data_IF_214687029380
#
_entry.id   IF_214687029380
#
_cell.length_a   1.000
_cell.length_b   1.000
_cell.length_c   1.000
_cell.angle_alpha   90.00
_cell.angle_beta   90.00
_cell.angle_gamma   90.00
#
_symmetry.space_group_name_H-M   'P 1'
#
loop_
_entity.id
_entity.type
_entity.pdbx_description
1 polymer ?
#
# COMPACT_ATOMS: atom_id res chain seq x y z
N UNK A 1 -9.09 -5.55 -29.86
CA UNK A 1 -8.43 -6.51 -28.97
C UNK A 1 -9.81 -6.53 -28.15
N UNK A 2 -9.67 -7.90 -28.21
CA UNK A 2 -10.89 -8.87 -27.24
C UNK A 2 -10.39 -8.51 -26.01
N UNK A 3 -10.83 -8.22 -24.32
CA UNK A 3 -10.72 -8.22 -23.31
C UNK A 3 -11.36 -9.64 -22.56
N UNK A 4 -10.30 -10.41 -22.35
CA UNK A 4 -10.20 -11.50 -21.89
C UNK A 4 -11.19 -11.67 -20.72
N UNK A 5 -12.71 -11.93 -20.92
CA UNK A 5 -13.58 -11.78 -19.52
C UNK A 5 -13.64 -13.14 -19.01
N UNK A 6 -12.09 -13.01 -18.47
CA UNK A 6 -12.14 -14.02 -17.21
C UNK A 6 -12.71 -13.01 -15.89
N UNK A 7 -13.87 -14.04 -15.48
CA UNK A 7 -14.55 -13.32 -14.61
C UNK A 7 -13.43 -13.25 -12.99
N UNK A 8 -13.12 -11.70 -12.79
CA UNK A 8 -12.24 -11.20 -12.01
C UNK A 8 -13.15 -11.22 -10.56
N UNK A 9 -12.50 -12.56 -9.47
CA UNK A 9 -13.24 -12.28 -8.28
C UNK A 9 -13.32 -11.17 -7.74
N UNK A 10 -14.47 -10.80 -7.31
CA UNK A 10 -14.90 -9.65 -6.60
C UNK A 10 -14.57 -9.55 -5.42
N UNK A 11 -13.67 -8.99 -4.93
CA UNK A 11 -13.20 -8.89 -3.29
C UNK A 11 -14.40 -8.26 -2.72
N UNK A 12 -14.66 -8.15 -1.22
CA UNK A 12 -15.54 -7.90 -0.53
C UNK A 12 -14.78 -6.54 -0.24
N UNK A 13 -14.22 -5.58 -0.49
CA UNK A 13 -13.51 -4.16 -0.31
C UNK A 13 -14.63 -3.42 0.47
N UNK A 14 -15.83 -3.85 0.77
CA UNK A 14 -17.04 -2.86 0.85
C UNK A 14 -16.59 -1.15 0.35
N UNK A 15 -16.28 -1.44 -1.39
CA UNK A 15 -16.12 -0.16 -1.92
C UNK A 15 -17.12 0.16 -2.06
N UNK A 16 -17.41 1.62 -2.01
CA UNK A 16 -18.60 2.38 -2.90
C UNK A 16 -18.75 3.34 -3.49
N UNK A 17 -19.46 3.64 -4.72
CA UNK A 17 -19.28 4.82 -5.53
C UNK A 17 -20.63 5.76 -4.80
N UNK A 18 -20.44 6.69 -4.46
CA UNK A 18 -21.79 7.81 -4.65
C UNK A 18 -21.49 8.47 -5.35
N UNK A 19 -22.81 8.46 -6.19
CA UNK A 19 -23.01 9.73 -7.24
C UNK A 19 -24.12 10.69 -6.82
N UNK A 20 -24.13 11.62 -6.70
CA UNK A 20 -25.35 12.58 -6.15
C UNK A 20 -25.42 13.64 -7.24
N UNK A 21 -26.37 14.17 -7.41
CA UNK A 21 -26.68 15.22 -8.76
C UNK A 21 -27.65 16.19 -7.94
N UNK A 22 -26.88 17.15 -8.08
CA UNK A 22 -27.95 18.23 -7.61
C UNK A 22 -29.39 18.36 -8.15
N UNK A 23 -30.64 18.50 -7.56
CA UNK A 23 -31.86 18.45 -8.22
C UNK A 23 -32.14 19.87 -9.00
N UNK A 24 -31.58 20.88 -8.50
CA UNK A 24 -31.53 22.16 -8.91
C UNK A 24 -30.83 22.42 -9.83
N UNK A 25 -29.29 22.23 -9.77
CA UNK A 25 -28.10 22.38 -11.01
C UNK A 25 -27.80 21.60 -11.81
N UNK A 26 -27.88 20.90 -13.27
CA UNK A 26 -27.49 19.90 -13.65
C UNK A 26 -26.00 20.44 -14.39
N UNK A 27 -25.64 21.29 -13.50
CA UNK A 27 -24.00 21.68 -13.31
C UNK A 27 -22.75 20.67 -12.38
N UNK A 28 -23.93 20.52 -11.46
CA UNK A 28 -23.01 20.14 -10.28
C UNK A 28 -23.47 18.52 -9.60
N UNK A 29 -22.07 17.88 -9.81
CA UNK A 29 -22.53 16.69 -9.65
C UNK A 29 -21.35 16.17 -7.89
N UNK A 30 -21.75 15.55 -7.17
CA UNK A 30 -21.18 14.76 -6.07
C UNK A 30 -20.50 13.64 -6.03
N UNK A 31 -19.00 13.41 -6.77
CA UNK A 31 -18.56 12.11 -6.91
C UNK A 31 -17.75 11.71 -5.53
N UNK A 32 -18.31 10.62 -4.81
CA UNK A 32 -17.58 10.32 -3.72
C UNK A 32 -17.31 8.78 -3.83
N UNK A 33 -15.93 8.02 -3.85
CA UNK A 33 -15.33 7.23 -3.71
C UNK A 33 -15.04 7.04 -3.00
N UNK A 34 -15.83 5.88 -1.61
CA UNK A 34 -14.93 4.96 -0.79
C UNK A 34 -14.57 3.69 -0.66
N UNK A 35 -13.08 3.35 -0.31
CA UNK A 35 -12.49 2.22 -0.97
C UNK A 35 -11.89 1.52 1.14
N UNK A 36 -11.80 0.86 1.54
CA UNK A 36 -11.62 0.18 2.36
C UNK A 36 -10.33 -0.32 2.30
N UNK A 37 -10.29 -1.01 1.54
CA UNK A 37 -8.90 -2.03 1.40
C UNK A 37 -7.92 -1.64 -0.11
N UNK A 38 -6.72 -0.84 0.13
CA UNK A 38 -6.04 -1.16 -1.34
C UNK A 38 -6.04 -2.46 -1.94
N UNK A 39 -7.11 -2.76 -2.90
CA UNK A 39 -6.71 -3.67 -3.92
C UNK A 39 -5.92 -4.02 -4.09
N UNK A 40 -5.26 -5.25 -3.90
CA UNK A 40 -3.79 -5.74 -4.64
C UNK A 40 -4.68 -5.34 -6.34
N UNK A 41 -3.41 -4.80 -7.13
CA UNK A 41 -3.69 -4.37 -8.33
C UNK A 41 -3.12 -6.21 -8.96
N UNK A 42 -4.18 -6.53 -9.73
CA UNK A 42 -3.96 -7.92 -10.85
C UNK A 42 -2.59 -7.49 -11.62
N UNK A 43 -1.47 -7.62 -11.02
CA UNK A 43 -0.39 -7.74 -11.99
C UNK A 43 0.11 -9.34 -11.90
N UNK A 44 0.63 -9.67 -13.48
CA UNK A 44 0.95 -11.28 -13.45
C UNK A 44 1.93 -11.44 -12.52
N UNK A 45 1.50 -12.40 -11.17
CA UNK A 45 1.60 -12.83 -10.16
C UNK A 45 3.04 -13.61 -9.95
N UNK A 46 3.56 -13.71 -10.94
CA UNK A 46 4.47 -14.93 -11.29
C UNK A 46 6.26 -14.36 -10.65
N UNK A 47 6.13 -13.13 -9.68
CA UNK A 47 7.07 -13.15 -8.81
C UNK A 47 7.72 -14.48 -8.16
N UNK A 48 8.85 -14.79 -9.13
CA UNK A 48 9.81 -16.35 -8.23
C UNK A 48 10.10 -16.24 -6.29
N UNK A 49 9.74 -17.51 -5.59
CA UNK A 49 9.71 -17.50 -4.55
C UNK A 49 11.22 -16.74 -4.20
N UNK A 50 12.50 -17.01 -4.43
CA UNK A 50 13.30 -16.69 -4.53
C UNK A 50 13.69 -14.96 -4.24
N UNK A 51 12.92 -14.24 -5.27
CA UNK A 51 12.65 -13.02 -5.07
C UNK A 51 11.77 -12.38 -4.10
N UNK A 52 10.69 -13.40 -3.83
CA UNK A 52 9.89 -13.06 -2.89
C UNK A 52 10.62 -13.18 -0.97
N UNK A 53 11.67 -13.88 -1.31
CA UNK A 53 12.81 -14.51 0.07
C UNK A 53 13.67 -12.93 -0.34
N UNK A 54 13.86 -12.51 -1.13
CA UNK A 54 14.91 -11.32 -1.08
C UNK A 54 14.24 -10.33 -0.38
N UNK A 55 12.53 -10.25 -1.14
CA UNK A 55 11.75 -8.77 -0.46
C UNK A 55 11.60 -9.02 1.11
N UNK A 56 11.68 -10.09 1.78
CA UNK A 56 11.44 -10.53 3.27
C UNK A 56 12.46 -10.49 4.01
N UNK A 57 13.69 -10.29 3.81
CA UNK A 57 14.69 -10.10 4.68
C UNK A 57 14.71 -9.01 4.48
N UNK A 58 14.58 -7.67 3.39
CA UNK A 58 14.66 -6.48 3.56
C UNK A 58 13.94 -6.30 4.67
N UNK A 59 14.84 -4.85 6.17
CA UNK A 59 13.89 -4.29 6.80
C UNK A 59 13.14 -3.14 6.28
N UNK A 60 11.80 -3.25 6.55
CA UNK A 60 10.96 -1.87 6.88
C UNK A 60 11.63 -0.55 7.20
N UNK A 61 12.94 -0.49 7.99
CA UNK A 61 13.41 0.57 8.18
C UNK A 61 14.30 0.89 7.58
N UNK A 62 14.92 0.44 6.29
CA UNK A 62 15.39 0.79 5.32
C UNK A 62 15.09 1.62 4.49
N UNK A 63 14.33 3.24 5.26
CA UNK A 63 13.90 3.82 4.27
C UNK A 63 14.84 5.05 3.78
N UNK A 64 14.52 5.31 2.29
CA UNK A 64 14.89 6.35 1.51
C UNK A 64 15.92 6.41 0.49
N UNK A 65 17.28 5.52 0.72
CA UNK A 65 17.91 5.03 -0.21
C UNK A 65 18.18 4.00 -0.87
N UNK A 66 17.22 2.83 -0.63
CA UNK A 66 17.44 1.36 -1.06
C UNK A 66 16.56 1.17 -1.84
N UNK A 67 15.47 2.02 -2.55
CA UNK A 67 14.47 1.83 -3.62
C UNK A 67 14.97 1.56 -5.03
N UNK A 68 15.83 2.24 -4.92
CA UNK A 68 16.64 2.03 -6.48
C UNK A 68 17.52 0.33 -6.10
N UNK A 69 18.25 0.26 -4.88
CA UNK A 69 18.35 -0.82 -4.79
C UNK A 69 18.05 -2.05 -4.70
N UNK A 70 17.11 -2.63 -4.45
CA UNK A 70 16.35 -3.96 -4.11
C UNK A 70 15.84 -4.23 -5.36
N UNK A 71 15.58 -3.98 -6.19
CA UNK A 71 15.15 -3.74 -8.01
C UNK A 71 16.84 -3.91 -8.45
N UNK A 72 17.98 -3.07 -8.21
CA UNK A 72 18.95 -3.35 -8.93
C UNK A 72 19.68 -4.91 -8.44
N UNK A 73 19.55 -5.77 -7.05
CA UNK A 73 19.51 -6.70 -6.25
C UNK A 73 19.19 -7.59 -7.27
N UNK A 74 18.05 -7.32 -7.26
CA UNK A 74 17.22 -8.83 -8.04
C UNK A 74 17.25 -8.54 -9.50
N UNK A 75 17.99 -7.61 -9.76
CA UNK A 75 18.39 -7.67 -11.85
C UNK A 75 19.50 -8.32 -11.90
N UNK A 76 20.26 -8.04 -10.38
CA UNK A 76 21.53 -9.43 -10.65
C UNK A 76 21.53 -10.78 -10.80
N UNK A 77 20.53 -11.49 -10.31
CA UNK A 77 19.66 -12.60 -10.95
C UNK A 77 19.27 -12.69 -11.69
N UNK A 78 18.21 -12.06 -11.62
CA UNK A 78 16.96 -11.88 -12.70
C UNK A 78 17.60 -10.64 -13.70
N UNK A 79 18.34 -10.68 -14.76
CA UNK A 79 18.39 -9.14 -16.08
C UNK A 79 17.61 -8.65 -16.55
N UNK A 80 17.03 -10.17 -17.12
CA UNK A 80 15.33 -9.67 -18.20
C UNK A 80 14.38 -10.85 -17.66
N UNK A 81 13.66 -9.98 -16.10
CA UNK A 81 13.02 -10.33 -15.54
C UNK A 81 11.24 -10.76 -16.38
N UNK A 82 10.60 -11.47 -16.15
CA UNK A 82 9.53 -11.80 -16.90
C UNK A 82 8.18 -10.56 -15.66
N UNK A 83 8.68 -10.50 -14.80
CA UNK A 83 7.79 -9.72 -13.69
C UNK A 83 8.26 -8.32 -13.36
N UNK A 84 7.30 -7.54 -13.57
CA UNK A 84 7.90 -5.46 -13.16
C UNK A 84 8.07 -5.46 -11.91
N UNK A 85 9.04 -4.31 -11.65
CA UNK A 85 9.67 -3.53 -11.08
C UNK A 85 8.51 -3.36 -9.96
N UNK A 86 7.44 -2.55 -10.63
CA UNK A 86 6.27 -2.12 -9.39
C UNK A 86 5.78 -3.71 -8.94
N UNK A 87 5.82 -4.68 -9.64
CA UNK A 87 5.38 -5.43 -8.92
C UNK A 87 5.98 -6.00 -7.67
N UNK A 88 7.15 -5.93 -7.93
CA UNK A 88 8.11 -6.14 -6.13
C UNK A 88 7.71 -5.03 -5.13
N UNK A 89 7.69 -4.01 -6.03
CA UNK A 89 7.60 -2.81 -4.86
C UNK A 89 6.39 -2.92 -4.06
N UNK A 90 5.06 -3.02 -5.10
CA UNK A 90 3.91 -3.67 -4.39
C UNK A 90 3.81 -4.50 -3.56
N UNK A 91 4.60 -5.68 -3.69
CA UNK A 91 4.85 -6.80 -2.70
C UNK A 91 5.29 -6.60 -1.51
N UNK A 92 6.55 -5.26 -1.70
CA UNK A 92 7.37 -4.90 -0.40
C UNK A 92 6.22 -4.18 0.16
N UNK A 93 5.64 -3.00 -0.50
CA UNK A 93 4.70 -2.48 0.59
C UNK A 93 3.87 -3.09 1.07
N UNK A 94 3.19 -3.84 0.70
CA UNK A 94 1.90 -4.66 1.46
C UNK A 94 2.87 -5.74 1.98
N UNK A 95 4.10 -6.40 2.40
CA UNK A 95 4.56 -6.68 3.52
C UNK A 95 4.97 -5.59 4.60
N UNK A 96 5.73 -4.39 4.12
CA UNK A 96 5.59 -3.74 5.27
C UNK A 96 4.03 -2.46 5.97
N UNK A 97 2.97 -3.20 5.21
CA UNK A 97 1.86 -2.61 5.57
C UNK A 97 1.57 -2.87 6.91
N UNK A 98 2.00 -4.49 7.20
CA UNK A 98 1.75 -5.17 8.16
C UNK A 98 2.85 -4.70 9.46
N UNK A 99 3.55 -4.46 9.28
CA UNK A 99 4.19 -3.67 10.34
C UNK A 99 3.83 -2.52 11.01
N UNK A 100 2.99 -1.47 9.99
CA UNK A 100 2.56 -0.17 10.63
C UNK A 100 1.82 -0.50 10.73
N UNK A 101 0.16 -0.91 10.24
CA UNK A 101 -1.21 -0.82 10.11
C UNK A 101 -1.72 -1.93 11.35
N UNK A 102 -1.86 -1.14 12.68
CA UNK A 102 -1.59 -2.40 13.98
C UNK A 102 -2.93 -2.59 13.95
N UNK A 103 -4.12 -1.40 13.71
CA UNK A 103 -5.60 -1.61 13.72
C UNK A 103 -5.94 -1.04 11.86
N UNK A 104 -7.31 -1.27 12.15
CA UNK A 104 -7.94 -1.08 10.71
C UNK A 104 -8.25 0.83 10.95
N UNK A 105 -8.00 1.44 11.68
CA UNK A 105 -7.84 3.23 11.34
C UNK A 105 -6.61 3.12 11.23
N UNK A 106 -6.16 3.72 10.55
CA UNK A 106 -4.40 4.55 10.11
C UNK A 106 -4.22 5.80 11.42
N UNK A 107 -4.77 6.50 12.47
CA UNK A 107 -4.53 7.25 13.11
C UNK A 107 -4.94 6.54 14.19
N UNK A 108 -5.17 5.54 14.48
CA UNK A 108 -5.14 4.30 15.73
C UNK A 108 -3.95 4.05 15.78
N UNK A 109 -3.48 3.43 14.84
CA UNK A 109 -2.24 2.62 14.28
C UNK A 109 -1.04 3.41 14.78
N UNK A 110 -1.04 4.91 14.18
CA UNK A 110 0.16 6.01 14.04
C UNK A 110 0.11 6.55 15.69
N UNK A 111 -0.84 5.98 16.65
CA UNK A 111 -0.86 6.20 18.04
C UNK A 111 -0.59 5.21 18.14
N UNK A 112 -0.95 3.89 18.35
CA UNK A 112 0.25 2.65 18.73
C UNK A 112 1.46 3.03 18.58
N UNK A 113 1.94 3.30 17.17
CA UNK A 113 3.42 3.03 16.97
C UNK A 113 3.99 4.09 17.52
N UNK A 114 3.56 5.57 17.91
CA UNK A 114 4.30 6.32 18.66
C UNK A 114 4.47 6.12 20.24
N UNK A 115 3.07 5.45 20.44
CA UNK A 115 3.32 5.03 22.10
C UNK A 115 4.52 3.99 22.23
N UNK A 116 4.15 2.90 21.20
CA UNK A 116 5.39 2.01 21.20
C UNK A 116 7.15 2.46 21.21
N UNK A 117 6.91 3.33 20.40
CA UNK A 117 8.46 4.20 19.74
C UNK A 117 8.87 5.43 21.35
N UNK A 118 7.85 5.43 22.16
CA UNK A 118 7.73 6.40 23.60
C UNK A 118 8.57 5.58 24.81
N UNK A 119 8.04 4.81 24.57
CA UNK A 119 8.65 3.55 25.99
C UNK A 119 9.31 2.86 26.08
N UNK A 120 10.76 3.17 24.85
CA UNK A 120 11.84 2.73 24.63
C UNK A 120 12.65 3.99 24.39
N UNK A 121 12.35 5.07 24.06
CA UNK A 121 12.60 6.12 23.54
C UNK A 121 13.36 7.10 24.48
N UNK A 122 14.43 7.65 24.21
CA UNK A 122 15.00 8.94 25.17
C UNK A 122 14.24 10.31 24.86
N UNK A 123 13.70 10.39 23.70
CA UNK A 123 13.09 11.19 23.30
C UNK A 123 11.31 11.52 23.65
N UNK A 124 11.49 12.42 24.12
CA UNK A 124 10.06 12.45 24.29
C UNK A 124 9.21 13.59 22.91
N UNK A 125 8.06 12.81 22.38
CA UNK A 125 7.09 13.05 21.61
C UNK A 125 5.87 14.36 22.30
N UNK A 126 6.38 15.77 21.50
CA UNK A 126 5.60 17.02 21.92
C UNK A 126 4.55 17.20 20.87
N UNK A 127 2.91 17.18 21.21
CA UNK A 127 2.03 17.07 20.27
C UNK A 127 1.86 18.49 20.29
N UNK A 128 1.90 18.87 18.77
CA UNK A 128 1.43 20.27 18.24
C UNK A 128 -0.20 19.94 17.93
N UNK A 129 -0.10 21.36 18.87
CA UNK A 129 -2.27 21.40 18.47
C UNK A 129 -2.29 21.72 16.90
N UNK A 130 -2.87 21.17 16.16
CA UNK A 130 -3.53 21.74 14.97
C UNK A 130 -4.17 22.71 15.36
N UNK A 131 -4.10 24.26 14.57
CA UNK A 131 -4.77 25.38 14.65
C UNK A 131 -6.26 24.80 13.50
N UNK A 132 -7.49 25.52 14.99
CA UNK A 132 -8.56 24.97 14.33
C UNK A 132 -9.42 25.73 12.81
#
# INVERSE_FOLDING_TARGET
>A
KQRDKAQMSTFECQGWLTIWASPDDDSEYFIRIRHQECHQKYVCIDIPDDVKQIIRIIPSCVHIRYELSLWKEILKSYPEPAFSQKAVYNLWAKQNQSEWRRTENELESAKILLAEFTKDSRYQLDTIPLAD
#
